data_IF_688469557271
#
_entry.id   IF_688469557271
#
_cell.length_a   1.000
_cell.length_b   1.000
_cell.length_c   1.000
_cell.angle_alpha   90.00
_cell.angle_beta   90.00
_cell.angle_gamma   90.00
#
_symmetry.space_group_name_H-M   'P 1'
#
loop_
_entity.id
_entity.type
_entity.pdbx_description
1 polymer ?
#
# COMPACT_ATOMS: atom_id res chain seq x y z
N UNK A 1 -21.33 6.33 -6.80
CA UNK A 1 -22.35 6.10 -6.17
C UNK A 1 -21.61 5.96 -4.37
N UNK A 2 -21.96 7.22 -3.21
CA UNK A 2 -21.09 6.89 -1.91
C UNK A 2 -21.41 5.94 -1.24
N UNK A 3 -20.68 5.10 -1.01
CA UNK A 3 -20.36 4.55 0.44
C UNK A 3 -20.41 4.68 1.78
N UNK A 4 -21.24 4.95 2.17
CA UNK A 4 -21.08 5.70 3.71
C UNK A 4 -20.44 4.56 4.75
N UNK A 5 -20.18 3.50 4.53
CA UNK A 5 -19.43 2.47 5.20
C UNK A 5 -18.24 2.51 4.99
N UNK A 6 -17.47 3.41 4.13
CA UNK A 6 -16.18 3.03 3.81
C UNK A 6 -15.54 4.79 3.66
N UNK A 7 -14.15 4.51 4.61
CA UNK A 7 -13.63 6.00 4.59
C UNK A 7 -12.96 5.97 2.75
N UNK A 8 -12.38 7.39 2.56
CA UNK A 8 -12.15 7.64 1.06
C UNK A 8 -11.13 8.45 1.03
N UNK A 9 -10.02 8.31 0.61
CA UNK A 9 -8.59 9.12 0.41
C UNK A 9 -8.89 10.47 0.13
N UNK A 10 -7.79 11.26 -0.32
CA UNK A 10 -7.51 12.61 -0.84
C UNK A 10 -8.14 12.73 -2.35
N UNK A 11 -8.37 11.37 -3.14
CA UNK A 11 -8.63 11.42 -4.30
C UNK A 11 -9.73 10.22 -4.32
N UNK A 12 -10.86 10.15 -3.45
CA UNK A 12 -12.03 9.57 -4.06
C UNK A 12 -12.15 7.83 -3.86
N UNK A 13 -10.55 7.47 -3.44
CA UNK A 13 -10.61 6.12 -3.49
C UNK A 13 -11.19 5.39 -2.53
N UNK A 14 -11.94 4.36 -2.37
CA UNK A 14 -12.23 3.94 -1.24
C UNK A 14 -11.58 3.13 -0.72
N UNK A 15 -11.26 3.22 1.04
CA UNK A 15 -10.29 2.52 1.73
C UNK A 15 -11.00 0.73 2.35
N UNK A 16 -10.89 -0.34 1.73
CA UNK A 16 -11.83 -1.42 1.96
C UNK A 16 -10.73 -2.59 1.95
N UNK A 17 -9.99 -2.50 3.22
CA UNK A 17 -9.21 -3.80 3.53
C UNK A 17 -9.86 -4.97 3.54
N UNK A 18 -10.96 -5.49 3.77
CA UNK A 18 -11.84 -6.55 3.42
C UNK A 18 -12.31 -6.81 2.22
N UNK A 19 -12.32 -5.72 1.46
CA UNK A 19 -12.77 -5.89 -0.32
C UNK A 19 -11.85 -6.80 -1.28
N UNK A 20 -10.43 -6.84 -0.23
CA UNK A 20 -8.97 -7.34 -0.83
C UNK A 20 -9.56 -8.94 -0.44
N UNK A 21 -9.82 -9.59 0.95
CA UNK A 21 -10.28 -11.03 1.11
C UNK A 21 -11.12 -11.31 0.28
N UNK A 22 -12.26 -10.70 -0.05
CA UNK A 22 -13.33 -10.83 -0.77
C UNK A 22 -12.88 -11.11 -2.32
N UNK A 23 -11.69 -10.39 -2.96
CA UNK A 23 -11.46 -10.30 -4.20
C UNK A 23 -10.64 -11.90 -4.37
N UNK A 24 -9.58 -11.73 -3.34
CA UNK A 24 -8.83 -13.37 -3.18
C UNK A 24 -10.20 -14.69 -3.17
N UNK A 25 -10.71 -14.77 -2.30
CA UNK A 25 -11.72 -15.90 -2.55
C UNK A 25 -12.57 -15.47 -3.68
N UNK A 26 -13.16 -14.74 -4.27
CA UNK A 26 -13.81 -14.72 -5.49
C UNK A 26 -13.07 -15.38 -6.90
N UNK A 27 -11.79 -14.70 -6.81
CA UNK A 27 -10.65 -15.41 -7.72
C UNK A 27 -10.57 -16.36 -7.45
N UNK A 28 -10.48 -17.08 -6.40
CA UNK A 28 -10.14 -18.76 -6.07
C UNK A 28 -11.25 -19.55 -6.41
N UNK A 29 -12.40 -18.97 -6.21
CA UNK A 29 -13.56 -19.87 -6.54
C UNK A 29 -14.11 -20.05 -7.69
N UNK A 30 -13.84 -18.60 -8.53
CA UNK A 30 -13.47 -18.62 -10.21
C UNK A 30 -12.81 -19.54 -10.70
N UNK A 31 -11.07 -20.15 -9.92
CA UNK A 31 -10.47 -20.29 -10.44
C UNK A 31 -9.79 -21.02 -9.22
N UNK A 32 -10.16 -22.72 -8.74
CA UNK A 32 -9.73 -22.76 -8.27
C UNK A 32 -8.33 -23.32 -7.89
N UNK A 33 -7.39 -23.29 -7.13
CA UNK A 33 -6.02 -23.84 -6.74
C UNK A 33 -5.07 -22.96 -7.53
N UNK A 34 -4.96 -21.96 -8.00
CA UNK A 34 -4.19 -21.35 -9.16
C UNK A 34 -3.85 -19.91 -7.94
N UNK A 35 -2.15 -20.32 -8.08
CA UNK A 35 -1.61 -19.48 -7.31
C UNK A 35 -2.01 -18.06 -7.83
N UNK A 36 -2.40 -17.37 -6.51
CA UNK A 36 -2.55 -15.78 -6.85
C UNK A 36 -1.18 -15.02 -6.54
N UNK A 37 -0.83 -13.79 -7.04
CA UNK A 37 0.09 -12.68 -6.59
C UNK A 37 -0.79 -11.21 -6.40
N UNK A 38 -1.01 -10.57 -5.69
CA UNK A 38 -1.00 -9.20 -5.54
C UNK A 38 0.09 -8.18 -5.77
N UNK A 39 0.16 -8.15 -7.31
CA UNK A 39 1.27 -7.40 -7.99
C UNK A 39 1.09 -5.46 -7.71
N UNK A 40 -0.22 -5.57 -7.35
CA UNK A 40 -0.24 -3.88 -7.21
C UNK A 40 -0.66 -3.77 -5.55
N UNK A 41 -0.72 -2.82 -4.61
CA UNK A 41 -1.40 -2.18 -3.63
C UNK A 41 -1.16 -1.51 -3.29
N UNK A 42 -1.62 -0.12 -3.08
CA UNK A 42 -0.82 0.86 -2.02
C UNK A 42 -1.93 2.01 -1.86
N UNK A 43 -1.38 3.29 -1.21
CA UNK A 43 -1.70 4.21 -0.60
C UNK A 43 -1.59 5.73 -1.12
N UNK A 44 -2.04 6.26 -2.26
CA UNK A 44 -1.76 7.44 -2.72
C UNK A 44 -2.20 8.74 -1.80
N UNK A 45 -1.21 9.47 -0.96
CA UNK A 45 -1.66 10.23 -0.29
C UNK A 45 -0.19 11.90 -0.31
N UNK A 46 -0.87 12.34 0.17
CA UNK A 46 0.51 13.82 0.50
C UNK A 46 1.06 13.62 1.33
N UNK A 47 2.05 13.30 1.34
CA UNK A 47 3.32 13.67 2.56
C UNK A 47 4.07 15.20 2.95
N UNK A 48 4.57 15.40 3.53
CA UNK A 48 5.25 16.58 4.06
C UNK A 48 6.38 16.02 4.70
N UNK A 49 7.76 16.88 4.73
CA UNK A 49 8.61 16.74 5.15
C UNK A 49 8.86 17.64 6.51
N UNK A 50 8.97 16.80 7.85
CA UNK A 50 8.85 17.32 8.99
C UNK A 50 10.66 16.75 9.67
N UNK A 51 11.41 17.96 9.94
CA UNK A 51 12.24 17.95 11.08
C UNK A 51 13.79 16.87 10.03
N UNK A 52 13.37 16.96 8.48
CA UNK A 52 14.01 16.12 7.38
C UNK A 52 13.82 14.62 7.58
N UNK A 53 12.38 14.16 7.74
CA UNK A 53 11.80 12.77 7.75
C UNK A 53 9.95 13.05 7.57
N UNK A 54 9.62 12.19 6.93
CA UNK A 54 8.77 11.75 6.30
C UNK A 54 7.87 11.00 7.58
N UNK A 55 6.42 11.23 8.38
CA UNK A 55 6.07 10.72 9.19
C UNK A 55 4.81 9.74 8.34
N UNK A 56 4.66 9.09 8.05
CA UNK A 56 3.26 8.52 7.20
C UNK A 56 2.60 7.36 8.03
N UNK A 57 1.99 8.03 8.78
CA UNK A 57 1.17 6.76 9.60
C UNK A 57 0.07 6.19 8.97
N UNK A 58 -0.47 6.96 7.96
CA UNK A 58 -1.51 7.03 6.80
C UNK A 58 -1.48 5.83 6.04
N UNK A 59 -0.28 5.87 5.50
CA UNK A 59 0.67 4.57 4.67
C UNK A 59 0.62 3.44 5.30
N UNK A 60 1.15 3.09 6.08
CA UNK A 60 1.38 2.60 7.13
C UNK A 60 0.04 1.73 7.83
N UNK A 61 -0.82 2.74 7.82
CA UNK A 61 -2.21 1.89 8.29
C UNK A 61 -2.95 0.95 7.47
N UNK A 62 -2.89 1.97 6.38
CA UNK A 62 -3.15 1.17 5.02
C UNK A 62 -2.86 -0.16 4.46
N UNK A 63 -1.72 -0.26 4.72
CA UNK A 63 -1.05 -1.46 4.36
C UNK A 63 -1.08 -2.73 5.14
N UNK A 64 -0.53 -2.19 6.44
CA UNK A 64 -1.12 -3.07 7.86
C UNK A 64 -2.26 -4.06 7.69
N UNK A 65 -3.37 -2.95 7.22
CA UNK A 65 -5.21 -3.42 7.32
C UNK A 65 -5.11 -4.27 6.22
N UNK A 66 -4.65 -3.69 4.87
CA UNK A 66 -4.48 -5.20 3.60
C UNK A 66 -4.15 -6.41 3.49
N UNK A 67 -2.27 -6.26 4.40
CA UNK A 67 -1.70 -7.10 4.71
C UNK A 67 -2.48 -7.97 5.81
N UNK A 68 -2.85 -8.00 6.77
CA UNK A 68 -3.88 -8.76 7.55
C UNK A 68 -4.99 -9.30 6.86
N UNK A 69 -5.86 -8.53 5.85
CA UNK A 69 -6.79 -9.60 5.36
C UNK A 69 -5.98 -10.42 4.34
N UNK A 70 -4.83 -10.32 3.86
CA UNK A 70 -4.36 -11.23 3.20
C UNK A 70 -3.53 -12.47 4.33
N UNK A 71 -3.00 -12.18 4.65
CA UNK A 71 -2.56 -13.19 6.04
C UNK A 71 -4.19 -14.24 6.53
N UNK A 72 -5.31 -13.41 6.45
CA UNK A 72 -6.58 -14.67 7.02
C UNK A 72 -7.03 -14.80 5.76
N UNK A 73 -7.03 -14.66 4.42
CA UNK A 73 -7.41 -15.36 3.34
C UNK A 73 -6.58 -16.47 3.06
N UNK A 74 -5.09 -16.31 3.43
CA UNK A 74 -4.24 -17.62 3.28
C UNK A 74 -4.80 -18.45 4.60
N UNK A 75 -4.56 -18.13 5.92
CA UNK A 75 -4.38 -19.41 6.67
C UNK A 75 -5.66 -19.70 7.46
N UNK A 76 -7.19 -18.54 7.19
CA UNK A 76 -8.22 -19.46 7.73
C UNK A 76 -9.00 -19.72 5.86
N UNK A 77 -9.01 -19.16 4.99
CA UNK A 77 -9.33 -19.10 3.96
C UNK A 77 -8.79 -20.56 2.79
N UNK A 78 -7.52 -20.44 3.43
CA UNK A 78 -6.93 -21.59 2.63
C UNK A 78 -6.26 -21.19 1.00
N UNK A 79 -5.96 -20.29 0.89
CA UNK A 79 -6.14 -19.24 -0.61
C UNK A 79 -4.43 -19.24 -1.02
N UNK A 80 -4.04 -19.97 -1.86
CA UNK A 80 -2.70 -19.94 -2.13
C UNK A 80 -1.79 -18.80 -2.48
N UNK A 81 -2.07 -18.03 -1.71
CA UNK A 81 -1.20 -16.51 -2.38
C UNK A 81 0.31 -16.49 -2.45
N UNK A 82 0.70 -16.20 -3.41
CA UNK A 82 2.61 -16.66 -3.52
C UNK A 82 2.96 -14.97 -3.11
N UNK A 83 2.70 -13.76 -3.54
CA UNK A 83 3.27 -12.99 -2.94
C UNK A 83 2.57 -11.61 -2.68
N UNK A 84 2.92 -10.77 -2.87
CA UNK A 84 2.34 -9.29 -2.15
C UNK A 84 3.37 -8.43 -2.56
N UNK A 85 2.84 -7.93 -3.85
CA UNK A 85 4.07 -6.23 -4.53
C UNK A 85 3.58 -5.37 -3.88
N UNK A 86 3.67 -3.97 -3.34
CA UNK A 86 3.43 -2.83 -3.27
C UNK A 86 3.62 -1.71 -3.80
N UNK A 87 2.52 -1.20 -4.96
CA UNK A 87 2.53 -0.64 -5.48
C UNK A 87 3.62 1.09 -5.34
N UNK A 88 4.29 0.85 -6.15
CA UNK A 88 5.09 2.40 -6.03
C UNK A 88 5.99 2.47 -4.87
N UNK A 89 6.83 1.42 -4.63
CA UNK A 89 7.62 1.38 -3.54
C UNK A 89 8.61 2.21 -3.01
N UNK A 90 9.22 3.07 -4.38
CA UNK A 90 9.67 4.30 -4.43
C UNK A 90 8.72 5.61 -5.06
N UNK A 91 8.32 7.18 -5.09
CA UNK A 91 7.63 7.87 -5.30
C UNK A 91 8.09 8.13 -7.00
N UNK A 92 6.89 8.05 -7.57
CA UNK A 92 7.03 7.72 -8.79
C UNK A 92 5.75 8.60 -9.37
N UNK A 93 6.25 9.21 -10.56
CA UNK A 93 4.92 10.07 -11.45
C UNK A 93 3.71 9.26 -11.37
N UNK A 94 2.42 9.79 -10.67
CA UNK A 94 1.43 8.69 -10.27
C UNK A 94 0.51 8.82 -12.55
N UNK A 95 -0.02 7.40 -12.36
CA UNK A 95 -0.46 7.13 -13.49
C UNK A 95 -1.78 7.87 -14.19
N UNK A 96 -2.81 8.28 -13.16
CA UNK A 96 -4.01 8.75 -13.45
C UNK A 96 -3.94 10.37 -13.84
N UNK A 97 -3.22 10.97 -12.52
CA UNK A 97 -3.15 12.61 -12.75
C UNK A 97 -1.77 13.08 -13.05
N UNK A 98 -0.81 12.51 -13.43
CA UNK A 98 0.52 12.43 -13.88
C UNK A 98 1.29 13.38 -12.52
N UNK A 99 0.78 13.17 -11.74
CA UNK A 99 1.03 14.21 -10.00
C UNK A 99 2.34 13.06 -9.22
N UNK A 100 3.02 14.08 -8.71
CA UNK A 100 4.47 13.69 -8.20
C UNK A 100 3.68 13.70 -6.31
N UNK A 101 2.94 15.20 -6.02
CA UNK A 101 2.41 15.08 -4.83
C UNK A 101 1.47 14.07 -4.19
N UNK A 102 1.04 13.11 -5.21
CA UNK A 102 0.60 11.93 -5.05
C UNK A 102 1.76 10.73 -4.76
N UNK A 103 1.71 10.54 -3.79
CA UNK A 103 2.78 10.14 -3.42
C UNK A 103 2.61 8.48 -2.83
N UNK A 104 3.07 7.04 -3.59
CA UNK A 104 2.81 6.04 -2.71
C UNK A 104 4.37 5.05 -1.53
N UNK A 105 5.42 6.01 -2.05
CA UNK A 105 6.47 4.97 -1.71
C UNK A 105 7.04 4.72 -0.33
N UNK A 106 7.58 4.37 0.07
CA UNK A 106 8.52 4.04 1.31
C UNK A 106 9.41 4.65 1.35
N UNK A 107 10.11 5.07 -0.03
CA UNK A 107 11.44 6.34 -0.70
C UNK A 107 10.51 7.25 -1.01
N UNK A 108 10.74 8.50 -0.51
CA UNK A 108 10.67 9.98 -0.42
C UNK A 108 11.62 10.41 -1.75
N UNK A 109 10.90 10.70 -2.99
CA UNK A 109 12.35 11.93 -4.15
C UNK A 109 11.96 13.05 -3.81
N UNK A 110 12.89 13.85 -4.02
CA UNK A 110 12.40 15.27 -3.54
C UNK A 110 12.51 15.58 -4.82
N UNK A 111 11.16 15.84 -5.83
CA UNK A 111 10.61 16.02 -6.67
C UNK A 111 9.13 16.49 -6.78
N UNK A 112 8.72 17.79 -7.08
CA UNK A 112 7.38 17.98 -7.25
C UNK A 112 6.84 17.87 -8.55
N UNK A 113 5.49 18.64 -8.51
CA UNK A 113 4.99 18.69 -10.27
C UNK A 113 5.26 19.15 -11.11
N UNK A 114 6.07 19.88 -11.02
CA UNK A 114 6.71 20.66 -11.88
C UNK A 114 7.94 20.39 -12.59
N UNK A 115 8.36 19.19 -11.74
CA UNK A 115 9.86 19.05 -12.22
C UNK A 115 10.97 19.61 -11.22
N UNK A 116 10.82 20.00 -10.15
CA UNK A 116 11.55 20.82 -9.62
C UNK A 116 11.67 20.39 -8.39
N UNK A 117 13.28 20.00 -7.89
CA UNK A 117 13.69 19.56 -6.30
C UNK A 117 15.54 18.86 -6.67
N UNK A 118 15.78 18.39 -5.81
CA UNK A 118 17.71 17.54 -6.00
C UNK A 118 17.20 16.47 -6.27
N UNK A 119 16.08 15.54 -6.25
CA UNK A 119 16.29 14.47 -7.24
C UNK A 119 16.59 13.50 -6.07
N UNK A 120 16.85 13.72 -4.39
CA UNK A 120 17.57 13.02 -3.32
C UNK A 120 16.28 12.58 -2.66
N UNK A 121 16.90 11.11 -2.30
CA UNK A 121 15.82 10.05 -1.62
C UNK A 121 15.96 10.40 -0.23
N UNK A 122 14.98 10.22 0.49
CA UNK A 122 14.70 10.07 1.60
C UNK A 122 13.82 8.19 2.56
N UNK A 123 14.42 8.04 3.27
CA UNK A 123 13.29 6.65 3.75
C UNK A 123 12.56 7.39 4.73
N UNK A 124 10.97 6.91 4.39
CA UNK A 124 9.96 7.23 5.12
C UNK A 124 10.19 6.59 6.42
N UNK A 125 8.82 6.63 7.47
CA UNK A 125 8.96 5.61 8.40
C UNK A 125 8.23 4.21 8.11
N UNK A 126 7.34 4.27 6.94
CA UNK A 126 6.87 3.20 6.30
C UNK A 126 7.62 2.02 5.62
N UNK A 127 9.38 2.97 5.55
CA UNK A 127 10.48 2.06 4.75
C UNK A 127 11.05 1.17 5.58
N UNK A 128 11.36 1.48 7.18
CA UNK A 128 11.62 0.77 8.51
C UNK A 128 10.57 -0.29 8.85
N UNK A 129 8.94 0.08 8.51
CA UNK A 129 7.85 -0.76 8.95
C UNK A 129 8.29 -1.71 8.01
N UNK A 130 7.54 -1.80 7.00
CA UNK A 130 8.30 -2.48 5.81
C UNK A 130 9.00 -3.50 5.40
N UNK A 131 10.18 -3.05 5.55
CA UNK A 131 11.65 -3.69 6.17
C UNK A 131 10.99 -4.82 7.25
N UNK A 132 10.48 -4.21 8.40
CA UNK A 132 10.18 -5.29 9.56
C UNK A 132 9.30 -6.64 9.11
N UNK A 133 8.40 -6.04 8.28
CA UNK A 133 7.48 -7.17 8.24
C UNK A 133 7.72 -7.98 7.09
N UNK A 134 8.89 -7.68 5.93
CA UNK A 134 9.51 -8.68 5.28
C UNK A 134 10.18 -9.55 6.03
N UNK A 135 10.76 -9.28 6.93
CA UNK A 135 12.13 -9.83 8.20
C UNK A 135 11.66 -10.93 8.95
N UNK A 136 9.93 -10.40 9.40
CA UNK A 136 9.07 -11.46 9.40
C UNK A 136 8.31 -12.46 8.88
N UNK A 137 8.08 -11.95 7.97
CA UNK A 137 7.06 -12.65 6.98
C UNK A 137 5.95 -12.10 7.45
N UNK A 138 5.56 -11.10 7.48
CA UNK A 138 4.36 -10.77 7.84
C UNK A 138 3.62 -11.19 9.27
N UNK A 139 4.48 -11.96 10.23
CA UNK A 139 4.35 -12.02 11.51
C UNK A 139 3.78 -10.75 12.83
N UNK A 140 5.05 -9.52 12.24
CA UNK A 140 4.93 -8.25 13.17
C UNK A 140 4.84 -7.43 11.80
N UNK A 141 3.50 -6.42 12.18
CA UNK A 141 2.98 -5.45 11.00
C UNK A 141 3.03 -4.47 12.30
N UNK A 142 3.93 -4.18 13.22
CA UNK A 142 3.83 -3.04 14.26
C UNK A 142 2.44 -2.96 14.92
N UNK A 143 2.21 -2.05 16.21
CA UNK A 143 1.54 -2.48 17.46
C UNK A 143 0.37 -0.62 16.78
#
# INVERSE_FOLDING_TARGET
MKNDFVKVNDWDWAVDPQGLRYALNELNDMYPYLPIMIVENGFGAYDEIVDGQVHDPYRIDYLKAHVAEVEKAIVNDGIPVIGYLSWGPIDIVSAGTGEMKKRYGYIYVDLDDMGEGSGERLRKDSFYWYKQVIATQGEDLGD
#
